data_IF_158296637454
#
_entry.id   IF_158296637454
#
_cell.length_a   1.000
_cell.length_b   1.000
_cell.length_c   1.000
_cell.angle_alpha   90.00
_cell.angle_beta   90.00
_cell.angle_gamma   90.00
#
_symmetry.space_group_name_H-M   'P 1'
#
loop_
_entity.id
_entity.type
_entity.pdbx_description
1 polymer ?
#
# COMPACT_ATOMS: atom_id res chain seq x y z
N UNK A 1 26.95 -38.38 0.21
CA UNK A 1 25.54 -38.51 1.19
C UNK A 1 24.45 -37.56 1.48
N UNK A 2 23.77 -37.21 0.30
CA UNK A 2 22.67 -36.62 0.23
C UNK A 2 21.39 -36.70 0.38
N UNK A 3 20.46 -35.66 1.05
CA UNK A 3 19.47 -35.80 2.46
C UNK A 3 18.49 -34.71 1.78
N UNK A 4 18.07 -35.00 0.56
CA UNK A 4 16.87 -33.76 0.31
C UNK A 4 15.68 -33.90 0.98
N UNK A 5 15.50 -32.84 1.36
CA UNK A 5 13.98 -32.95 1.91
C UNK A 5 13.42 -32.13 2.45
N UNK A 6 12.36 -31.05 1.44
CA UNK A 6 11.33 -31.01 1.75
C UNK A 6 9.93 -30.89 0.78
N UNK A 7 8.95 -31.52 1.18
CA UNK A 7 7.61 -31.69 0.49
C UNK A 7 6.78 -30.63 0.78
N UNK A 8 6.03 -30.29 -0.50
CA UNK A 8 4.44 -30.06 -0.18
C UNK A 8 4.28 -28.86 -0.46
N UNK A 9 3.96 -27.97 -1.56
CA UNK A 9 3.09 -26.81 -1.94
C UNK A 9 2.12 -26.32 -1.48
N UNK A 10 2.27 -24.51 -2.01
CA UNK A 10 0.81 -24.14 -2.08
C UNK A 10 1.05 -22.41 -2.96
N UNK A 11 0.22 -23.14 -4.08
CA UNK A 11 -0.08 -21.89 -4.93
C UNK A 11 0.11 -20.06 -4.53
N UNK A 12 0.86 -19.84 -5.34
CA UNK A 12 -0.02 -18.87 -6.41
C UNK A 12 1.32 -17.93 -7.03
N UNK A 13 1.48 -18.24 -8.55
CA UNK A 13 2.74 -17.50 -9.75
C UNK A 13 2.22 -16.53 -9.74
N UNK A 14 3.30 -15.60 -10.31
CA UNK A 14 3.44 -14.48 -10.99
C UNK A 14 5.73 -14.11 -11.50
N UNK A 15 5.16 -14.83 -13.04
CA UNK A 15 6.51 -14.78 -13.79
C UNK A 15 6.51 -13.58 -14.32
N UNK A 16 7.49 -13.15 -14.18
CA UNK A 16 8.04 -11.92 -15.67
C UNK A 16 9.81 -12.28 -15.44
N UNK A 17 10.16 -12.59 -17.08
CA UNK A 17 11.29 -12.59 -17.45
C UNK A 17 11.67 -11.26 -18.42
N UNK A 18 13.28 -11.08 -17.42
CA UNK A 18 13.63 -9.91 -18.08
C UNK A 18 14.94 -10.71 -18.76
N UNK A 19 15.28 -10.66 -20.09
CA UNK A 19 16.69 -10.98 -20.69
C UNK A 19 17.76 -9.95 -20.68
N UNK A 20 18.63 -10.80 -19.95
CA UNK A 20 20.27 -9.89 -20.18
C UNK A 20 20.70 -10.64 -21.42
N UNK A 21 21.44 -9.33 -22.26
CA UNK A 21 22.36 -9.49 -23.23
C UNK A 21 23.45 -10.13 -22.97
N UNK A 22 24.29 -11.06 -23.27
CA UNK A 22 25.43 -11.78 -23.01
C UNK A 22 26.79 -11.20 -23.83
N UNK A 23 27.54 -10.45 -23.24
CA UNK A 23 28.81 -9.65 -24.44
C UNK A 23 30.01 -11.06 -23.95
N UNK A 24 30.54 -11.33 -25.32
CA UNK A 24 30.98 -11.87 -26.33
C UNK A 24 32.38 -13.11 -25.90
N UNK A 25 32.85 -12.81 -24.68
CA UNK A 25 34.35 -14.22 -24.61
C UNK A 25 34.44 -14.76 -22.76
N UNK A 26 33.25 -15.37 -22.36
CA UNK A 26 33.32 -15.93 -21.31
C UNK A 26 33.11 -17.21 -21.32
N UNK A 27 33.93 -18.65 -22.11
CA UNK A 27 33.37 -19.99 -21.71
C UNK A 27 32.58 -20.51 -20.37
N UNK A 28 31.30 -20.75 -20.72
CA UNK A 28 30.40 -21.19 -20.09
C UNK A 28 31.04 -22.38 -19.66
N UNK A 29 31.28 -22.95 -18.88
CA UNK A 29 32.15 -24.74 -18.64
C UNK A 29 31.81 -25.14 -17.03
N UNK A 30 30.50 -24.66 -16.72
CA UNK A 30 29.81 -25.33 -15.02
C UNK A 30 28.34 -25.13 -15.06
N UNK A 31 27.17 -24.33 -16.06
CA UNK A 31 25.63 -24.39 -16.53
C UNK A 31 25.40 -23.68 -15.21
N UNK A 32 25.44 -23.37 -13.83
CA UNK A 32 25.07 -22.38 -12.97
C UNK A 32 25.74 -21.20 -13.26
N UNK A 33 25.01 -20.27 -13.74
CA UNK A 33 25.69 -19.10 -14.17
C UNK A 33 24.30 -17.79 -13.58
N UNK A 34 24.09 -18.13 -12.11
CA UNK A 34 22.69 -17.49 -11.62
C UNK A 34 22.90 -17.46 -10.35
N UNK A 35 24.17 -16.86 -9.69
CA UNK A 35 24.14 -16.08 -7.88
C UNK A 35 22.53 -15.41 -7.63
N UNK A 36 21.40 -16.51 -7.96
CA UNK A 36 20.29 -16.00 -7.13
C UNK A 36 20.20 -15.23 -5.80
N UNK A 37 20.53 -13.70 -5.92
CA UNK A 37 21.09 -12.95 -4.60
C UNK A 37 19.48 -12.91 -4.31
N UNK A 38 18.45 -14.05 -3.31
CA UNK A 38 17.12 -14.04 -3.23
C UNK A 38 17.44 -12.87 -1.60
N UNK A 39 16.71 -11.78 -2.03
CA UNK A 39 16.12 -10.83 -1.35
C UNK A 39 14.97 -11.20 -0.87
N UNK A 40 14.75 -12.50 0.21
CA UNK A 40 13.03 -11.97 0.53
C UNK A 40 12.99 -11.34 1.54
N UNK A 41 12.21 -10.20 1.26
CA UNK A 41 11.82 -9.57 2.53
C UNK A 41 10.56 -10.69 3.18
N UNK A 42 11.14 -11.72 3.69
CA UNK A 42 9.96 -12.52 3.86
C UNK A 42 9.16 -11.58 5.41
N UNK A 43 7.68 -11.21 5.69
CA UNK A 43 7.14 -10.97 6.42
C UNK A 43 6.29 -9.56 6.23
N UNK A 44 6.44 -9.37 5.37
CA UNK A 44 5.43 -7.72 5.03
C UNK A 44 4.33 -7.90 3.79
N UNK A 45 3.07 -7.95 3.51
CA UNK A 45 1.95 -8.45 2.95
C UNK A 45 1.53 -7.10 2.54
N UNK A 46 0.87 -7.31 1.55
CA UNK A 46 -0.15 -6.07 1.27
C UNK A 46 -1.75 -6.16 0.78
N UNK A 47 -2.37 -5.78 1.51
CA UNK A 47 -4.05 -5.68 1.78
C UNK A 47 -4.45 -4.79 1.38
N UNK A 48 -6.24 -4.65 0.55
CA UNK A 48 -7.00 -3.64 0.36
C UNK A 48 -8.20 -3.88 1.47
N UNK A 49 -8.59 -2.59 2.28
CA UNK A 49 -9.01 -2.38 3.20
C UNK A 49 -9.85 -0.68 3.33
N UNK A 50 -11.12 -1.00 3.08
CA UNK A 50 -11.96 -0.07 3.06
C UNK A 50 -12.08 0.83 4.42
N UNK A 51 -11.48 2.02 3.93
CA UNK A 51 -11.59 2.85 5.47
C UNK A 51 -13.07 4.01 5.38
N UNK A 52 -13.92 3.79 6.20
CA UNK A 52 -14.79 4.56 6.14
C UNK A 52 -14.52 5.84 7.13
N UNK A 53 -13.77 5.67 8.13
CA UNK A 53 -13.16 6.54 9.25
C UNK A 53 -12.45 7.82 8.34
N UNK A 54 -13.20 8.48 7.46
CA UNK A 54 -12.41 9.79 7.09
C UNK A 54 -12.77 11.13 7.73
N UNK A 55 -11.58 12.03 8.01
CA UNK A 55 -11.63 13.22 8.70
C UNK A 55 -11.15 14.34 7.79
N UNK A 56 -12.05 15.48 8.52
CA UNK A 56 -11.38 16.83 7.75
C UNK A 56 -10.26 17.59 8.47
N UNK A 57 -9.48 18.75 8.23
CA UNK A 57 -9.17 19.07 9.21
C UNK A 57 -8.53 20.55 8.45
N UNK A 58 -7.84 21.57 9.75
CA UNK A 58 -7.37 22.81 8.87
C UNK A 58 -8.44 23.86 8.93
N UNK A 59 -9.48 23.27 8.96
CA UNK A 59 -10.89 24.65 8.59
C UNK A 59 -11.99 24.39 9.83
N UNK A 60 -12.06 25.55 9.90
CA UNK A 60 -13.32 25.86 10.95
C UNK A 60 -14.63 25.98 9.99
N UNK A 61 -14.75 25.92 9.22
CA UNK A 61 -15.80 26.01 7.92
C UNK A 61 -16.91 24.49 8.33
N UNK A 62 -18.04 24.87 8.26
CA UNK A 62 -18.82 23.42 7.68
C UNK A 62 -18.57 23.06 6.57
N UNK A 63 -17.97 21.37 6.69
CA UNK A 63 -18.15 20.87 5.26
C UNK A 63 -18.48 19.62 5.20
N UNK A 64 -18.82 19.36 4.35
CA UNK A 64 -19.46 18.02 4.00
C UNK A 64 -18.16 16.84 3.18
N UNK A 65 -18.55 15.83 3.86
CA UNK A 65 -17.32 14.88 2.86
C UNK A 65 -18.26 14.12 1.96
N UNK A 66 -18.34 14.44 0.50
CA UNK A 66 -18.74 13.91 -0.06
C UNK A 66 -17.87 12.41 -0.33
N UNK A 67 -17.60 12.19 -0.04
CA UNK A 67 -16.70 10.50 0.10
C UNK A 67 -17.09 9.99 1.23
N UNK A 68 -17.64 8.60 1.38
CA UNK A 68 -18.11 7.87 2.35
C UNK A 68 -17.27 6.78 2.81
N UNK A 69 -16.26 6.54 1.43
CA UNK A 69 -15.78 5.15 1.98
C UNK A 69 -14.37 5.15 0.83
N UNK A 70 -13.24 4.99 1.27
CA UNK A 70 -11.89 4.61 0.74
C UNK A 70 -11.69 3.31 0.95
N UNK A 71 -10.76 2.91 -0.28
CA UNK A 71 -10.12 1.15 -0.54
C UNK A 71 -8.92 1.57 -0.39
N UNK A 72 -8.48 1.55 0.62
CA UNK A 72 -6.75 1.86 1.16
C UNK A 72 -5.89 0.50 0.83
N UNK A 73 -4.86 0.87 0.16
CA UNK A 73 -3.79 -0.23 0.07
C UNK A 73 -3.25 -0.64 1.37
N UNK A 74 -2.95 -1.03 2.15
CA UNK A 74 -2.26 -1.27 3.65
C UNK A 74 -1.39 -1.93 3.43
N UNK A 75 0.21 -2.12 4.03
CA UNK A 75 1.48 -2.90 3.80
C UNK A 75 1.93 -3.16 5.47
N UNK A 76 1.75 -4.93 5.60
CA UNK A 76 2.16 -4.79 7.34
C UNK A 76 2.54 -6.17 7.04
N UNK A 77 3.24 -6.81 8.37
CA UNK A 77 3.01 -8.19 8.51
C UNK A 77 2.20 -9.01 8.28
N UNK A 78 2.49 -10.30 7.76
CA UNK A 78 1.20 -11.23 7.60
C UNK A 78 0.02 -11.14 8.47
N UNK A 79 0.82 -11.42 10.04
CA UNK A 79 0.40 -11.87 11.01
C UNK A 79 -0.23 -10.13 11.55
N UNK A 80 0.09 -9.20 11.31
CA UNK A 80 -0.42 -8.26 11.70
C UNK A 80 -1.65 -7.74 10.65
N UNK A 81 -1.86 -7.63 9.68
CA UNK A 81 -2.11 -7.21 8.38
C UNK A 81 -3.96 -7.83 8.44
N UNK A 82 -4.02 -9.20 8.93
CA UNK A 82 -5.34 -10.36 9.15
C UNK A 82 -5.97 -9.35 10.54
N UNK A 83 -5.03 -8.42 11.64
CA UNK A 83 -5.99 -8.14 12.55
C UNK A 83 -6.05 -6.75 12.11
N UNK A 84 -5.79 -6.07 11.19
CA UNK A 84 -6.15 -4.44 10.46
C UNK A 84 -7.40 -4.55 9.93
N UNK A 85 -8.53 -4.16 10.34
CA UNK A 85 -9.43 -3.52 10.33
C UNK A 85 -9.90 -2.18 9.47
N UNK A 86 -10.98 -1.87 9.00
CA UNK A 86 -11.15 -0.39 8.93
C UNK A 86 -10.97 0.68 9.85
N UNK A 87 -11.64 -0.04 10.90
CA UNK A 87 -11.49 0.64 12.44
C UNK A 87 -10.24 1.54 12.93
N UNK A 88 -9.13 0.70 12.51
CA UNK A 88 -8.05 0.85 12.54
C UNK A 88 -6.94 2.06 11.42
N UNK A 89 -8.10 2.52 10.49
CA UNK A 89 -7.63 3.27 9.02
C UNK A 89 -8.52 4.61 9.45
N UNK A 90 -7.85 5.39 9.81
CA UNK A 90 -8.23 6.94 9.85
C UNK A 90 -6.97 7.22 8.38
N UNK A 91 -8.57 8.28 8.21
CA UNK A 91 -8.01 9.14 6.59
C UNK A 91 -8.26 10.85 6.85
N UNK A 92 -7.03 11.07 6.77
CA UNK A 92 -7.35 13.13 7.10
C UNK A 92 -6.85 13.39 6.20
N UNK A 93 -8.29 14.08 5.76
CA UNK A 93 -7.75 15.36 4.62
C UNK A 93 -7.45 16.52 4.99
N UNK A 94 -6.39 17.54 4.63
CA UNK A 94 -5.93 18.90 5.18
C UNK A 94 -6.69 19.88 4.21
N UNK A 95 -7.03 20.76 4.98
CA UNK A 95 -8.16 21.87 3.99
C UNK A 95 -7.53 23.06 4.67
N UNK A 96 -6.05 23.18 5.04
CA UNK A 96 -5.59 24.59 5.61
C UNK A 96 -5.11 25.41 4.37
N UNK A 97 -4.79 24.81 3.16
CA UNK A 97 -4.73 25.77 1.83
C UNK A 97 -6.01 25.98 1.23
N UNK A 98 -7.90 25.33 1.41
CA UNK A 98 -8.98 26.00 0.91
C UNK A 98 -9.50 26.47 1.24
N UNK A 99 -9.02 27.26 2.21
CA UNK A 99 -9.98 28.40 3.07
C UNK A 99 -11.01 29.21 2.33
N UNK A 100 -10.64 29.46 1.05
CA UNK A 100 -11.27 30.43 -0.15
C UNK A 100 -11.89 29.53 -1.13
N UNK A 101 -11.90 27.93 -0.82
CA UNK A 101 -12.97 27.34 -2.07
C UNK A 101 -14.05 27.11 -1.52
N UNK A 102 -15.17 27.41 -2.52
CA UNK A 102 -16.35 27.02 -2.70
C UNK A 102 -17.02 25.77 -3.93
N UNK A 103 -17.87 25.06 -2.99
CA UNK A 103 -18.22 23.91 -3.97
C UNK A 103 -17.83 22.69 -4.03
N UNK A 104 -17.57 21.82 -4.88
CA UNK A 104 -16.89 20.35 -4.44
C UNK A 104 -15.23 20.13 -5.07
N UNK A 105 -14.75 20.00 -4.47
CA UNK A 105 -13.09 20.08 -4.56
C UNK A 105 -12.42 18.47 -3.93
N UNK A 106 -11.41 18.40 -4.59
CA UNK A 106 -10.84 17.11 -4.70
C UNK A 106 -9.29 17.26 -3.91
N UNK A 107 -9.10 16.69 -2.71
CA UNK A 107 -8.37 16.70 -1.66
C UNK A 107 -7.43 15.77 -1.08
N UNK A 108 -6.59 15.87 -1.39
CA UNK A 108 -5.43 14.53 -1.24
C UNK A 108 -5.55 14.98 0.55
N UNK A 109 -5.41 13.05 0.67
CA UNK A 109 -6.13 12.82 2.10
C UNK A 109 -4.85 11.94 2.68
N UNK A 110 -4.38 12.13 3.89
CA UNK A 110 -3.13 11.24 4.26
C UNK A 110 -4.01 10.00 5.03
N UNK A 111 -3.45 8.65 4.69
CA UNK A 111 -3.99 7.46 5.88
C UNK A 111 -2.99 7.03 6.65
N UNK A 112 -3.55 7.33 8.07
CA UNK A 112 -2.52 6.75 9.12
C UNK A 112 -3.57 5.35 9.19
N UNK A 113 -2.61 4.37 9.94
CA UNK A 113 -2.95 3.00 10.40
C UNK A 113 -2.47 3.15 11.65
N UNK A 114 -3.78 3.40 12.66
CA UNK A 114 -3.70 3.29 14.27
C UNK A 114 -3.44 2.14 14.54
N UNK A 115 -3.09 2.00 15.89
CA UNK A 115 -2.20 0.64 16.75
C UNK A 115 -1.09 -0.39 15.97
N UNK A 116 -1.18 0.14 14.67
CA UNK A 116 0.46 -0.67 14.52
C UNK A 116 1.29 -0.04 13.72
N UNK A 117 2.54 -0.27 14.36
CA UNK A 117 3.66 0.85 13.93
C UNK A 117 4.69 0.09 12.77
N UNK A 118 4.26 -0.79 12.44
CA UNK A 118 4.90 -1.53 11.77
C UNK A 118 4.19 -1.86 9.97
N UNK A 119 3.00 -1.38 10.36
CA UNK A 119 2.12 -1.01 9.30
C UNK A 119 1.82 0.19 8.51
N UNK A 120 1.55 0.19 7.48
CA UNK A 120 1.94 1.92 6.53
C UNK A 120 0.96 1.60 5.85
N UNK A 121 -0.17 2.53 5.49
CA UNK A 121 -0.71 3.14 4.06
C UNK A 121 0.03 3.47 2.63
N UNK A 122 -0.12 2.44 1.90
CA UNK A 122 0.52 2.85 0.63
C UNK A 122 -0.36 3.06 -0.59
N UNK A 123 0.42 4.55 -1.30
CA UNK A 123 -0.73 5.07 -1.83
C UNK A 123 -1.26 6.67 -1.71
N UNK A 124 -1.44 7.20 -2.84
CA UNK A 124 -2.28 8.60 -2.80
C UNK A 124 -3.66 8.49 -2.63
N UNK A 125 -4.23 9.41 -1.76
CA UNK A 125 -5.44 8.70 -1.80
C UNK A 125 -6.47 10.20 -1.97
N UNK A 126 -7.12 10.67 -2.46
CA UNK A 126 -8.23 11.85 -2.66
C UNK A 126 -9.75 11.79 -2.01
N UNK A 127 -9.83 12.68 -1.35
CA UNK A 127 -11.32 12.40 -0.59
C UNK A 127 -11.90 14.22 -1.41
N UNK A 128 -13.33 13.81 -1.88
CA UNK A 128 -14.07 15.03 -2.24
C UNK A 128 -14.59 15.53 -1.77
N UNK A 129 -14.64 16.93 -1.35
CA UNK A 129 -14.86 17.70 0.17
C UNK A 129 -15.64 18.73 -0.52
N UNK A 130 -17.22 18.74 -0.18
CA UNK A 130 -18.30 19.73 -0.65
C UNK A 130 -18.14 20.96 0.49
N UNK A 131 -17.60 22.77 0.20
CA UNK A 131 -17.68 23.51 1.26
C UNK A 131 -18.99 24.47 0.59
N UNK A 132 -19.70 24.20 2.00
CA UNK A 132 -20.69 24.78 1.89
C UNK A 132 -20.93 26.08 2.34
N UNK A 133 -20.50 27.05 2.26
CA UNK A 133 -20.81 28.26 1.96
C UNK A 133 -19.63 29.43 0.94
N UNK A 134 -20.75 30.74 0.15
CA UNK A 134 -19.99 31.10 -0.13
C UNK A 134 -20.30 32.34 0.22
#
# INVERSE_FOLDING_TARGET
MWRLSICRVFATSYETTVTIPLDNNLRNLSGVTEATVRISVRGLETEKITATNITTTGTNRHVEIATTSLVVTVRAPAETISQITADNIRVVADLTNYKATSGTVAVPAKVYVDGFSDAGAIGEYVVNVHFTGG
#
